data_IF_988793097371
#
_entry.id   IF_988793097371
#
_cell.length_a   1.000
_cell.length_b   1.000
_cell.length_c   1.000
_cell.angle_alpha   90.00
_cell.angle_beta   90.00
_cell.angle_gamma   90.00
#
_symmetry.space_group_name_H-M   'P 1'
#
loop_
_entity.id
_entity.type
_entity.pdbx_description
1 polymer ?
#
# COMPACT_ATOMS: atom_id res chain seq x y z
N UNK A 1 15.35 3.83 29.59
CA UNK A 1 15.53 3.22 28.37
C UNK A 1 13.58 2.99 28.02
N UNK A 2 12.85 2.31 28.88
CA UNK A 2 11.17 2.48 28.61
C UNK A 2 10.70 3.85 27.77
N UNK A 3 10.92 5.03 28.61
CA UNK A 3 10.63 6.46 28.10
C UNK A 3 11.33 6.78 26.43
N UNK A 4 11.92 6.04 26.22
CA UNK A 4 12.58 6.27 24.80
C UNK A 4 12.42 4.98 23.53
N UNK A 5 12.05 3.85 24.39
CA UNK A 5 10.75 2.76 23.16
C UNK A 5 9.77 3.79 23.42
N UNK A 6 9.26 4.04 24.29
CA UNK A 6 7.75 4.90 23.93
C UNK A 6 7.89 6.10 23.36
N UNK A 7 8.83 7.15 22.92
CA UNK A 7 9.00 7.63 21.88
C UNK A 7 9.06 7.08 20.37
N UNK A 8 9.43 6.21 20.27
CA UNK A 8 9.99 5.68 19.01
C UNK A 8 8.31 4.77 18.95
N UNK A 9 7.92 4.29 19.46
CA UNK A 9 6.57 3.50 19.43
C UNK A 9 5.71 4.87 18.87
N UNK A 10 5.51 5.59 20.02
CA UNK A 10 4.69 7.05 19.40
C UNK A 10 4.56 7.39 18.63
N UNK A 11 6.15 7.77 17.39
CA UNK A 11 6.35 7.99 16.36
C UNK A 11 6.18 7.77 15.00
N UNK A 12 6.29 5.73 15.30
CA UNK A 12 5.40 5.19 14.42
C UNK A 12 4.26 5.40 14.36
N UNK A 13 3.34 5.59 15.43
CA UNK A 13 2.08 5.52 15.61
C UNK A 13 1.68 7.21 14.52
N UNK A 14 2.36 8.26 14.77
CA UNK A 14 2.56 9.71 14.39
C UNK A 14 2.32 9.46 12.95
N UNK A 15 3.40 8.88 12.36
CA UNK A 15 3.63 8.55 10.88
C UNK A 15 2.74 7.74 9.95
N UNK A 16 1.82 7.03 10.50
CA UNK A 16 0.26 6.43 10.61
C UNK A 16 -0.52 7.55 10.34
N UNK A 17 -0.46 8.82 10.50
CA UNK A 17 -1.27 10.19 10.47
C UNK A 17 -1.79 10.56 11.54
N UNK A 18 -2.07 10.27 12.84
CA UNK A 18 -2.77 10.05 13.70
C UNK A 18 -2.22 11.16 15.31
N UNK A 19 -1.53 12.28 14.61
CA UNK A 19 -1.18 13.14 15.48
C UNK A 19 -1.09 14.15 14.82
N UNK A 20 -1.38 15.72 16.09
CA UNK A 20 -1.58 16.90 15.59
C UNK A 20 0.11 17.23 14.81
N UNK A 21 0.30 17.74 13.74
CA UNK A 21 1.74 18.34 13.37
C UNK A 21 2.99 18.54 14.08
N UNK A 22 2.35 19.32 15.18
CA UNK A 22 3.12 19.77 16.40
C UNK A 22 3.67 18.72 17.06
N UNK A 23 3.15 18.42 17.95
CA UNK A 23 3.30 17.24 18.50
C UNK A 23 4.06 15.74 17.81
N UNK A 24 3.69 15.47 16.27
CA UNK A 24 4.58 14.38 15.13
C UNK A 24 5.79 15.28 15.34
N UNK A 25 6.06 16.57 15.18
CA UNK A 25 7.27 17.47 14.92
C UNK A 25 7.96 17.30 16.18
N UNK A 26 7.81 17.29 17.68
CA UNK A 26 8.28 17.23 18.50
C UNK A 26 9.29 15.89 18.71
N UNK A 27 8.46 14.45 18.22
CA UNK A 27 8.24 13.15 18.64
C UNK A 27 9.36 13.63 17.73
N UNK A 28 9.27 13.38 16.66
CA UNK A 28 10.48 13.47 15.35
C UNK A 28 11.83 13.88 16.17
N UNK A 29 11.75 15.22 16.66
CA UNK A 29 12.69 15.94 16.87
C UNK A 29 13.57 15.21 18.43
N UNK A 30 13.09 14.67 19.24
CA UNK A 30 13.43 13.53 20.00
C UNK A 30 14.04 12.24 19.47
N UNK A 31 13.49 12.09 18.95
CA UNK A 31 14.29 10.54 17.97
C UNK A 31 14.91 11.45 17.24
N UNK A 32 14.81 11.81 16.79
CA UNK A 32 16.43 12.71 16.05
C UNK A 32 17.85 12.68 16.63
N UNK A 33 17.45 13.53 17.93
CA UNK A 33 18.47 13.61 19.10
C UNK A 33 18.96 11.92 19.51
N UNK A 34 18.17 11.20 20.10
CA UNK A 34 18.40 9.88 20.34
C UNK A 34 19.21 8.91 19.13
N UNK A 35 19.33 9.39 17.80
CA UNK A 35 19.27 8.81 17.75
C UNK A 35 21.18 9.59 16.50
N UNK A 36 21.44 10.87 16.91
CA UNK A 36 22.70 11.38 16.79
C UNK A 36 23.25 10.88 17.59
N UNK A 37 22.78 10.78 19.41
CA UNK A 37 23.68 10.33 20.72
C UNK A 37 23.92 8.85 20.10
N UNK A 38 23.36 8.02 19.47
CA UNK A 38 23.74 6.74 19.49
C UNK A 38 24.88 6.65 18.46
N UNK A 39 24.82 7.76 17.24
CA UNK A 39 26.15 7.78 16.34
C UNK A 39 27.12 8.37 16.84
N UNK A 40 26.97 8.47 17.41
CA UNK A 40 27.83 9.64 18.38
C UNK A 40 28.45 8.63 19.07
N UNK A 41 27.75 7.77 20.13
CA UNK A 41 28.31 6.71 21.08
C UNK A 41 29.51 5.84 20.11
N UNK A 42 29.07 5.52 19.29
CA UNK A 42 29.65 4.61 18.34
C UNK A 42 31.07 5.36 17.91
N UNK A 43 30.98 7.28 17.56
CA UNK A 43 31.53 8.07 16.88
C UNK A 43 32.89 8.19 17.71
N UNK A 44 32.66 8.19 18.98
CA UNK A 44 33.89 8.52 19.95
C UNK A 44 34.03 7.31 20.33
N UNK A 45 33.73 5.88 20.56
CA UNK A 45 34.70 4.85 20.87
C UNK A 45 35.47 4.27 19.69
N UNK A 46 35.02 4.85 18.42
CA UNK A 46 35.94 4.52 16.96
C UNK A 46 36.75 5.32 16.57
N UNK A 47 36.53 6.33 17.47
CA UNK A 47 38.01 7.47 16.95
C UNK A 47 37.64 8.42 17.68
N UNK A 48 39.11 9.00 17.92
CA UNK A 48 39.48 10.54 18.54
C UNK A 48 39.10 11.56 17.63
N UNK A 49 39.34 12.55 18.97
CA UNK A 49 38.56 13.88 18.30
C UNK A 49 37.23 14.00 17.88
N UNK A 50 36.35 13.25 18.22
CA UNK A 50 34.65 13.16 17.86
C UNK A 50 34.80 13.11 16.45
N UNK A 51 35.30 12.56 16.12
CA UNK A 51 34.89 12.44 14.57
C UNK A 51 34.05 11.63 14.21
N UNK A 52 32.70 12.20 13.37
CA UNK A 52 31.87 11.13 12.85
C UNK A 52 32.09 9.84 12.26
N UNK A 53 31.59 8.69 12.56
CA UNK A 53 31.29 7.75 11.70
C UNK A 53 30.96 7.90 10.41
N UNK A 54 30.35 9.49 9.81
CA UNK A 54 30.18 9.29 8.32
C UNK A 54 30.66 10.27 7.87
N UNK A 55 31.40 10.89 8.39
CA UNK A 55 32.57 11.72 7.74
C UNK A 55 33.50 11.51 6.63
N UNK A 56 33.46 12.15 5.84
CA UNK A 56 33.78 12.17 4.31
C UNK A 56 35.33 11.77 4.39
N UNK A 57 36.17 12.20 5.64
CA UNK A 57 37.42 11.61 5.33
C UNK A 57 37.32 10.02 5.67
N UNK A 58 36.30 9.65 6.14
CA UNK A 58 36.30 7.99 6.43
C UNK A 58 35.26 7.33 5.74
N UNK A 59 35.68 7.96 4.30
CA UNK A 59 34.93 7.35 2.93
C UNK A 59 35.85 5.84 2.62
N UNK A 60 37.21 5.93 2.15
CA UNK A 60 38.70 5.27 1.71
C UNK A 60 38.96 4.28 2.44
N UNK A 61 39.04 4.86 3.48
CA UNK A 61 39.51 3.95 5.02
C UNK A 61 38.93 4.50 6.31
N UNK A 62 38.29 3.51 6.89
CA UNK A 62 37.54 3.41 7.98
C UNK A 62 37.91 3.23 9.08
N UNK A 63 39.10 2.21 9.40
CA UNK A 63 39.90 2.55 10.39
C UNK A 63 41.41 3.02 10.26
N UNK A 64 41.08 4.28 10.02
CA UNK A 64 42.23 5.04 9.87
C UNK A 64 43.46 4.91 10.83
N UNK A 65 44.35 4.69 10.91
CA UNK A 65 45.62 4.48 12.07
C UNK A 65 45.75 6.22 13.08
N UNK A 66 45.92 7.23 12.19
CA UNK A 66 45.98 8.35 12.63
C UNK A 66 44.95 8.90 13.78
N UNK A 67 43.24 8.70 13.44
CA UNK A 67 42.41 9.00 14.52
C UNK A 67 41.73 7.87 14.86
N UNK A 68 42.24 6.50 14.63
CA UNK A 68 41.15 5.57 15.56
C UNK A 68 41.49 5.03 16.55
N UNK A 69 41.06 5.09 17.66
CA UNK A 69 40.86 4.15 18.94
C UNK A 69 41.92 3.01 19.05
N UNK A 70 41.52 2.09 18.02
CA UNK A 70 42.09 0.85 18.12
C UNK A 70 41.18 -0.44 18.34
N UNK A 71 39.72 0.24 18.74
CA UNK A 71 38.62 -0.94 18.52
C UNK A 71 38.51 -0.95 17.10
N UNK A 72 37.94 -2.28 16.89
CA UNK A 72 37.56 -2.74 15.82
C UNK A 72 35.66 -2.92 15.77
N UNK A 73 34.95 -3.25 15.42
CA UNK A 73 33.43 -3.99 15.21
C UNK A 73 33.75 -4.83 15.11
N UNK A 74 32.64 -5.73 15.61
CA UNK A 74 32.79 -7.23 15.62
C UNK A 74 31.30 -7.27 14.52
N UNK A 75 31.26 -9.06 14.08
CA UNK A 75 30.09 -9.03 13.09
C UNK A 75 28.57 -8.25 13.86
N UNK A 76 28.41 -8.32 15.38
CA UNK A 76 27.28 -7.98 16.01
C UNK A 76 26.72 -6.95 16.11
N UNK A 77 28.36 -5.85 15.83
CA UNK A 77 28.11 -4.26 15.80
C UNK A 77 28.12 -4.07 14.88
N UNK A 78 28.22 -4.44 13.61
CA UNK A 78 27.05 -4.23 12.63
C UNK A 78 26.62 -4.63 12.34
N UNK A 79 26.18 -5.67 12.37
CA UNK A 79 24.56 -6.16 12.61
C UNK A 79 23.83 -5.02 13.18
N UNK A 80 23.92 -4.35 14.51
CA UNK A 80 23.05 -3.64 15.25
C UNK A 80 23.13 -2.11 14.37
N UNK A 81 24.12 -2.02 13.80
CA UNK A 81 24.40 -0.21 13.33
C UNK A 81 23.52 -0.19 11.50
N UNK A 82 23.91 -1.58 11.10
CA UNK A 82 23.04 -1.94 9.79
C UNK A 82 21.41 -2.28 9.80
N UNK A 83 20.56 -3.11 11.23
CA UNK A 83 19.92 -2.64 11.72
C UNK A 83 18.75 -1.32 12.17
N UNK A 84 20.06 -0.18 12.97
CA UNK A 84 20.04 0.70 13.50
C UNK A 84 19.34 1.74 12.27
N UNK A 85 20.45 1.45 11.18
CA UNK A 85 20.01 2.51 10.32
C UNK A 85 19.16 2.18 9.03
N UNK A 86 18.67 1.05 8.82
CA UNK A 86 17.31 0.57 8.31
C UNK A 86 16.12 0.66 8.77
N UNK A 87 16.06 0.39 9.95
CA UNK A 87 14.93 1.00 11.03
C UNK A 87 14.56 1.84 10.80
N UNK A 88 15.52 3.29 10.69
CA UNK A 88 15.30 4.33 10.48
C UNK A 88 14.95 4.92 8.92
N UNK A 89 15.21 4.31 8.38
CA UNK A 89 14.49 4.69 6.85
C UNK A 89 15.59 5.05 5.99
N UNK A 90 16.86 4.75 6.62
CA UNK A 90 18.11 5.53 6.13
C UNK A 90 18.93 4.71 5.24
N UNK A 91 18.19 3.99 4.33
CA UNK A 91 18.40 2.81 3.79
C UNK A 91 20.56 2.68 2.70
N UNK A 92 20.95 4.17 2.32
CA UNK A 92 22.21 4.51 2.00
C UNK A 92 23.15 4.34 3.14
N UNK A 93 22.80 4.68 4.04
CA UNK A 93 23.55 4.51 5.46
C UNK A 93 23.27 2.95 5.96
N UNK A 94 22.41 2.11 5.74
CA UNK A 94 22.67 0.90 6.23
C UNK A 94 23.27 0.40 5.28
N UNK A 95 23.31 0.65 3.47
CA UNK A 95 24.23 0.10 2.46
C UNK A 95 25.57 0.31 2.62
N UNK A 96 26.04 1.49 3.07
CA UNK A 96 27.50 1.87 3.59
C UNK A 96 28.20 1.01 4.49
N UNK A 97 27.36 0.79 5.90
CA UNK A 97 27.93 -0.30 6.74
C UNK A 97 28.03 -1.68 6.34
N UNK A 98 27.21 -2.16 5.19
CA UNK A 98 27.47 -3.60 4.42
C UNK A 98 28.83 -3.32 3.59
N UNK A 99 29.05 -2.19 2.91
CA UNK A 99 30.41 -2.51 2.09
C UNK A 99 31.57 -2.06 3.17
N UNK A 100 31.29 -1.42 4.30
CA UNK A 100 32.65 -1.21 5.09
C UNK A 100 32.63 -3.02 5.98
N UNK A 101 31.55 -3.44 6.13
CA UNK A 101 31.48 -4.94 6.67
C UNK A 101 32.10 -5.78 5.57
N UNK A 102 32.06 -5.29 4.37
CA UNK A 102 32.23 -6.61 2.96
C UNK A 102 34.10 -6.05 2.98
N UNK A 103 34.67 -5.17 3.39
CA UNK A 103 35.97 -4.38 3.24
C UNK A 103 36.57 -5.61 4.29
N UNK A 104 36.01 -5.39 5.84
CA UNK A 104 37.13 -5.93 6.75
C UNK A 104 36.58 -7.67 7.43
N UNK A 105 35.48 -8.00 6.14
CA UNK A 105 34.94 -9.43 6.91
C UNK A 105 34.21 -9.65 5.49
N UNK A 106 34.61 -11.23 5.43
CA UNK A 106 33.53 -11.99 3.48
C UNK A 106 31.91 -11.81 4.11
N UNK A 107 31.28 -11.70 3.26
CA UNK A 107 29.53 -11.86 2.78
C UNK A 107 29.21 -13.30 3.39
N UNK A 108 30.45 -14.61 3.50
CA UNK A 108 30.06 -15.52 4.16
C UNK A 108 29.73 -15.26 5.73
N UNK A 109 29.80 -14.48 6.57
CA UNK A 109 29.73 -14.15 8.11
C UNK A 109 29.03 -13.14 8.10
N UNK A 110 27.75 -13.17 7.17
CA UNK A 110 26.37 -12.27 7.75
C UNK A 110 25.74 -13.25 7.78
N UNK A 111 25.01 -12.36 9.26
CA UNK A 111 24.22 -13.49 9.70
C UNK A 111 22.56 -13.37 8.80
N UNK A 112 21.65 -14.10 9.69
CA UNK A 112 20.27 -14.34 9.06
C UNK A 112 19.67 -12.59 8.86
N UNK A 113 19.76 -12.26 9.47
CA UNK A 113 19.14 -10.34 9.70
C UNK A 113 19.93 -9.76 9.22
N UNK A 114 21.06 -9.86 8.34
CA UNK A 114 21.89 -9.41 7.74
C UNK A 114 21.59 -9.44 6.27
N UNK A 115 21.05 -11.00 6.07
CA UNK A 115 21.01 -11.27 4.62
C UNK A 115 19.61 -10.97 4.35
N UNK A 116 18.68 -10.61 5.26
CA UNK A 116 17.20 -10.37 5.14
C UNK A 116 17.23 -8.45 4.73
N UNK A 117 17.92 -7.62 5.38
CA UNK A 117 17.61 -6.67 4.88
C UNK A 117 18.96 -6.21 4.13
N UNK A 118 20.26 -7.02 3.69
CA UNK A 118 20.31 -7.07 2.64
C UNK A 118 19.71 -7.61 0.93
N UNK A 119 18.83 -8.64 1.18
CA UNK A 119 17.60 -8.80 0.44
C UNK A 119 16.73 -7.30 0.20
N UNK A 120 16.48 -6.68 1.25
CA UNK A 120 14.96 -6.34 0.98
C UNK A 120 15.31 -4.69 0.53
N UNK A 121 16.75 -4.46 1.24
CA UNK A 121 17.54 -2.93 0.17
C UNK A 121 18.05 -3.00 -1.05
N UNK A 122 17.81 -4.29 -1.27
CA UNK A 122 18.08 -5.02 -3.23
C UNK A 122 16.89 -5.25 -3.60
N UNK A 123 16.11 -4.91 -3.04
CA UNK A 123 14.32 -5.15 -4.08
C UNK A 123 13.66 -6.05 -3.18
N UNK A 124 13.84 -6.37 -2.26
CA UNK A 124 12.98 -7.66 -0.94
C UNK A 124 12.21 -6.55 -0.32
N UNK A 125 11.85 -5.44 -0.62
CA UNK A 125 11.10 -4.74 0.36
C UNK A 125 10.27 -4.23 -0.73
N UNK A 126 8.83 -4.37 -1.19
CA UNK A 126 7.70 -3.61 -1.98
C UNK A 126 7.44 -2.23 -1.62
N UNK A 127 8.37 -1.95 -0.62
CA UNK A 127 7.59 -0.49 0.15
C UNK A 127 8.83 0.70 -1.10
N UNK A 128 10.09 0.23 -1.21
CA UNK A 128 10.87 1.05 -2.18
C UNK A 128 10.70 0.65 -3.85
N UNK A 129 9.51 0.20 -4.14
CA UNK A 129 9.54 0.01 -5.60
C UNK A 129 8.57 0.75 -6.24
N UNK A 130 8.90 1.04 -7.53
CA UNK A 130 8.74 2.19 -8.25
C UNK A 130 7.30 1.67 -9.06
N UNK A 131 5.93 1.85 -8.83
CA UNK A 131 4.90 1.13 -9.29
C UNK A 131 4.58 1.85 -10.70
N UNK A 132 5.22 0.88 -11.75
CA UNK A 132 5.37 1.36 -13.30
C UNK A 132 4.15 1.49 -13.65
N UNK A 133 3.94 2.93 -14.52
CA UNK A 133 2.57 3.21 -15.03
C UNK A 133 1.82 2.04 -16.14
N UNK A 134 0.43 1.59 -16.45
CA UNK A 134 0.02 0.51 -17.67
C UNK A 134 -0.53 1.75 -18.79
N UNK A 135 -0.59 0.73 -19.95
CA UNK A 135 -0.94 1.71 -20.81
C UNK A 135 -2.49 2.02 -20.53
N UNK A 136 -2.86 1.84 -19.76
CA UNK A 136 -4.47 2.08 -19.40
C UNK A 136 -4.62 2.81 -17.75
N UNK A 137 -3.38 3.28 -16.90
CA UNK A 137 -3.39 3.78 -15.55
C UNK A 137 -2.02 4.09 -15.04
N UNK A 138 -2.15 5.16 -14.27
CA UNK A 138 -1.00 6.41 -14.00
C UNK A 138 -0.95 5.90 -12.48
N UNK A 139 -0.19 4.94 -12.00
CA UNK A 139 0.30 5.14 -10.36
C UNK A 139 1.29 6.02 -9.72
N UNK A 140 1.02 7.03 -10.00
CA UNK A 140 2.39 8.02 -9.32
C UNK A 140 2.19 7.54 -7.81
N UNK A 141 3.60 6.92 -7.19
CA UNK A 141 3.82 6.46 -5.55
C UNK A 141 5.14 7.32 -5.58
N UNK A 142 5.00 8.51 -4.77
CA UNK A 142 6.40 8.34 -4.66
C UNK A 142 7.08 7.57 -3.55
N UNK A 143 8.09 7.03 -4.22
CA UNK A 143 8.90 5.75 -3.21
C UNK A 143 9.83 6.21 -2.49
N UNK A 144 10.15 5.50 -1.58
CA UNK A 144 11.55 6.22 -0.85
C UNK A 144 12.29 5.64 -1.52
N UNK A 145 13.52 6.94 -2.55
CA UNK A 145 14.63 6.64 -2.76
C UNK A 145 15.83 6.98 -1.82
N UNK A 146 16.49 5.46 -2.28
CA UNK A 146 17.90 5.27 -1.95
C UNK A 146 18.72 5.65 -3.28
N UNK A 147 19.82 7.15 -3.33
CA UNK A 147 20.64 6.74 -4.18
C UNK A 147 21.74 6.00 -4.20
N UNK A 148 21.77 4.92 -3.27
CA UNK A 148 22.34 3.97 -3.90
C UNK A 148 22.88 2.74 -4.88
N UNK A 149 23.46 2.83 -5.85
CA UNK A 149 23.56 1.74 -6.66
C UNK A 149 23.37 -0.23 -5.87
N UNK A 150 22.13 -0.37 -6.19
CA UNK A 150 21.94 -1.75 -5.90
C UNK A 150 23.06 -2.87 -6.47
N UNK A 151 23.04 -3.66 -6.07
CA UNK A 151 23.99 -4.67 -6.20
C UNK A 151 22.96 -5.52 -7.36
N UNK A 152 23.99 -6.14 -8.36
CA UNK A 152 23.52 -7.46 -9.52
C UNK A 152 22.25 -8.46 -8.30
N UNK A 153 21.22 -8.73 -9.19
CA UNK A 153 20.84 -10.06 -8.63
C UNK A 153 20.92 -11.33 -8.85
N UNK A 154 22.05 -11.45 -10.10
CA UNK A 154 22.91 -12.76 -9.70
C UNK A 154 24.38 -12.75 -8.80
N UNK A 155 25.25 -11.04 -8.45
CA UNK A 155 25.67 -11.63 -7.53
C UNK A 155 25.75 -11.45 -6.36
N UNK A 156 24.25 -11.32 -6.11
CA UNK A 156 23.47 -11.14 -4.60
C UNK A 156 22.72 -12.77 -4.18
N UNK A 157 22.43 -13.48 -5.35
CA UNK A 157 21.83 -14.94 -5.15
C UNK A 157 23.20 -15.64 -5.18
N UNK A 158 24.57 -15.75 -5.93
CA UNK A 158 25.24 -16.57 -5.64
C UNK A 158 26.26 -16.11 -4.51
N UNK A 159 26.24 -15.04 -3.79
CA UNK A 159 27.02 -15.05 -2.56
C UNK A 159 26.41 -16.09 -1.25
N UNK A 160 25.06 -15.52 -1.45
CA UNK A 160 23.70 -15.97 -0.59
C UNK A 160 23.88 -17.24 -0.72
N UNK A 161 23.67 -18.33 -2.03
CA UNK A 161 23.65 -19.76 -2.17
C UNK A 161 24.84 -20.25 -1.48
N UNK A 162 26.06 -20.20 -1.17
CA UNK A 162 27.25 -20.35 -1.45
C UNK A 162 27.37 -21.12 -0.25
N UNK A 163 26.45 -20.68 1.06
CA UNK A 163 26.54 -20.84 2.17
C UNK A 163 25.49 -21.15 3.07
N UNK A 164 23.71 -20.33 2.51
CA UNK A 164 22.74 -20.28 3.67
C UNK A 164 21.76 -21.38 2.02
N UNK A 165 20.34 -21.75 2.71
CA UNK A 165 19.60 -22.33 2.35
C UNK A 165 18.48 -21.33 1.57
N UNK A 166 18.19 -21.58 0.39
CA UNK A 166 17.33 -21.14 -0.12
C UNK A 166 15.93 -20.34 0.83
N UNK A 167 15.50 -21.68 1.51
CA UNK A 167 14.66 -21.55 2.12
C UNK A 167 14.04 -20.96 3.54
N UNK A 168 15.25 -20.48 3.92
CA UNK A 168 15.70 -19.13 4.91
C UNK A 168 15.21 -17.75 4.81
N UNK A 169 15.28 -17.27 3.35
CA UNK A 169 14.96 -16.17 2.81
C UNK A 169 14.23 -16.10 1.40
N UNK A 170 13.06 -17.12 1.55
CA UNK A 170 12.08 -17.58 0.57
C UNK A 170 11.75 -16.25 0.31
N UNK A 171 10.62 -15.41 0.91
CA UNK A 171 10.55 -14.24 0.84
C UNK A 171 10.99 -13.22 0.17
N UNK A 172 12.22 -12.64 1.15
CA UNK A 172 12.14 -11.81 0.03
C UNK A 172 12.87 -12.07 -1.34
N UNK A 173 13.13 -13.23 -1.15
CA UNK A 173 14.32 -13.94 -2.81
C UNK A 173 12.84 -13.74 -3.90
N UNK A 174 11.64 -13.88 -3.62
CA UNK A 174 10.95 -13.58 -4.76
C UNK A 174 10.45 -12.68 -4.78
N UNK A 175 10.27 -11.10 -3.77
CA UNK A 175 10.37 -10.15 -4.32
C UNK A 175 11.24 -9.41 -4.85
N UNK A 176 12.63 -9.99 -4.54
CA UNK A 176 13.74 -9.42 -5.46
C UNK A 176 13.92 -9.83 -7.04
N UNK A 177 13.13 -11.02 -7.12
CA UNK A 177 12.86 -11.61 -8.46
C UNK A 177 12.12 -10.81 -9.28
N UNK A 178 10.51 -10.33 -8.09
CA UNK A 178 9.66 -9.54 -8.75
C UNK A 178 9.96 -8.18 -9.35
N UNK A 179 10.90 -7.62 -8.40
CA UNK A 179 11.78 -6.34 -8.42
C UNK A 179 12.47 -6.28 -9.92
N UNK A 180 13.23 -7.33 -10.34
CA UNK A 180 14.20 -7.55 -11.25
C UNK A 180 13.77 -8.18 -12.69
N UNK A 181 12.29 -8.29 -12.40
CA UNK A 181 11.19 -8.56 -13.49
C UNK A 181 11.81 -9.99 -14.14
N UNK A 182 11.77 -10.57 -13.09
CA UNK A 182 12.76 -12.34 -13.63
C UNK A 182 11.38 -13.09 -13.01
N UNK A 183 9.91 -13.10 -13.53
CA UNK A 183 8.70 -13.44 -13.70
C UNK A 183 9.14 -14.68 -13.53
N UNK A 184 9.94 -15.73 -14.76
CA UNK A 184 9.89 -16.94 -15.18
C UNK A 184 10.92 -17.97 -14.00
N UNK A 185 11.57 -17.10 -13.29
CA UNK A 185 12.53 -17.65 -12.19
C UNK A 185 11.61 -17.64 -10.81
N UNK A 186 10.71 -16.80 -11.06
CA UNK A 186 9.78 -16.95 -9.70
C UNK A 186 8.78 -18.05 -10.17
N UNK A 187 8.98 -18.98 -11.06
CA UNK A 187 7.90 -19.83 -11.51
C UNK A 187 8.66 -21.13 -11.14
N UNK A 188 10.01 -20.93 -11.66
CA UNK A 188 10.81 -22.04 -11.44
C UNK A 188 11.23 -22.47 -10.09
N UNK A 189 11.15 -21.04 -9.29
CA UNK A 189 11.67 -21.38 -7.96
C UNK A 189 10.51 -22.19 -7.11
N UNK A 190 9.08 -21.36 -7.38
CA UNK A 190 7.15 -22.18 -6.69
C UNK A 190 7.63 -23.80 -7.18
N UNK A 191 7.96 -23.74 -8.47
CA UNK A 191 7.63 -25.06 -9.37
C UNK A 191 8.70 -26.23 -8.32
N UNK A 192 9.79 -25.78 -8.41
CA UNK A 192 11.06 -26.49 -7.39
C UNK A 192 11.17 -26.58 -6.17
N UNK A 193 10.56 -25.89 -5.60
CA UNK A 193 9.95 -25.67 -3.62
C UNK A 193 9.09 -26.18 -3.46
N UNK A 194 7.78 -25.92 -3.99
CA UNK A 194 6.03 -26.61 -3.61
C UNK A 194 5.99 -27.53 -4.93
N UNK A 195 6.20 -27.93 -6.03
CA UNK A 195 5.71 -28.68 -6.48
C UNK A 195 4.33 -28.24 -7.43
N UNK A 196 4.51 -26.93 -7.62
CA UNK A 196 3.21 -26.43 -7.95
C UNK A 196 3.57 -25.97 -9.49
N UNK A 197 2.94 -25.45 -10.56
CA UNK A 197 3.35 -25.61 -11.78
C UNK A 197 2.62 -23.86 -12.48
N UNK A 198 2.75 -23.50 -13.27
CA UNK A 198 2.35 -22.26 -13.79
C UNK A 198 0.39 -21.85 -14.04
N UNK A 199 0.03 -23.16 -13.83
CA UNK A 199 -1.38 -23.23 -14.14
C UNK A 199 -1.91 -23.12 -12.41
N UNK A 200 -1.22 -23.36 -11.13
CA UNK A 200 -1.57 -23.72 -10.03
C UNK A 200 -1.86 -24.93 -9.67
N UNK A 201 -1.21 -25.58 -10.54
CA UNK A 201 -1.66 -27.60 -10.37
C UNK A 201 -0.18 -28.17 -9.89
N UNK A 202 -0.41 -29.06 -8.92
CA UNK A 202 -0.07 -30.15 -8.35
C UNK A 202 0.78 -31.04 -9.14
N UNK A 203 2.52 -31.04 -9.43
CA UNK A 203 2.99 -31.71 -10.48
C UNK A 203 2.90 -33.11 -9.80
N UNK A 204 2.52 -34.20 -10.23
CA UNK A 204 2.39 -35.59 -10.22
C UNK A 204 4.08 -35.94 -10.03
N UNK A 205 3.99 -36.42 -8.86
CA UNK A 205 5.25 -37.20 -8.23
C UNK A 205 6.28 -36.28 -7.67
N UNK A 206 5.78 -35.31 -7.89
CA UNK A 206 6.74 -34.20 -7.02
C UNK A 206 7.09 -34.31 -5.72
N UNK A 207 8.07 -34.50 -5.00
CA UNK A 207 8.06 -34.40 -3.49
C UNK A 207 7.83 -32.95 -2.85
N UNK A 208 6.74 -32.55 -2.17
CA UNK A 208 6.79 -31.12 -2.00
C UNK A 208 8.24 -31.21 -0.75
N UNK A 209 8.54 -30.41 -0.36
CA UNK A 209 9.88 -30.04 0.18
C UNK A 209 8.44 -29.81 1.89
N UNK A 210 9.17 -30.68 2.64
CA UNK A 210 8.74 -30.35 4.22
C UNK A 210 8.57 -29.10 4.61
N UNK A 211 8.82 -28.03 3.96
CA UNK A 211 8.93 -26.79 4.17
C UNK A 211 7.33 -26.52 4.26
N UNK A 212 6.55 -26.11 5.25
CA UNK A 212 5.61 -25.46 4.92
C UNK A 212 5.42 -24.21 4.28
N UNK A 213 4.06 -24.10 3.52
CA UNK A 213 4.34 -22.43 2.45
C UNK A 213 3.18 -21.67 3.75
N UNK A 214 4.46 -20.74 4.34
CA UNK A 214 3.86 -19.22 4.47
C UNK A 214 3.00 -18.29 3.79
N UNK A 215 1.82 -17.37 5.07
CA UNK A 215 1.48 -16.52 4.38
C UNK A 215 2.02 -15.80 4.06
N UNK A 216 3.12 -15.44 4.76
CA UNK A 216 4.26 -14.32 3.82
C UNK A 216 5.05 -14.70 2.73
N UNK A 217 4.98 -16.19 2.56
CA UNK A 217 5.60 -16.56 1.20
C UNK A 217 3.95 -16.13 0.27
N UNK A 218 2.98 -16.56 -0.16
CA UNK A 218 2.15 -16.46 -0.42
C UNK A 218 1.81 -15.24 -0.70
N UNK A 219 1.91 -14.01 0.42
CA UNK A 219 1.74 -12.47 0.23
C UNK A 219 3.00 -11.97 -0.72
N UNK A 220 3.90 -12.25 -0.68
CA UNK A 220 5.46 -12.04 -1.81
C UNK A 220 5.38 -12.62 -3.18
N UNK A 221 4.30 -13.70 -3.45
CA UNK A 221 4.03 -14.16 -5.05
C UNK A 221 3.09 -13.03 -5.31
N UNK A 222 1.76 -13.10 -4.44
CA UNK A 222 0.88 -12.00 -5.25
C UNK A 222 1.82 -10.47 -4.73
N UNK A 223 2.55 -10.37 -4.41
CA UNK A 223 3.06 -9.09 -4.34
C UNK A 223 4.08 -8.61 -5.75
N UNK A 224 4.52 -9.42 -5.82
CA UNK A 224 5.77 -9.90 -7.40
C UNK A 224 5.36 -10.24 -8.12
N UNK A 225 3.98 -10.99 -8.65
CA UNK A 225 3.45 -11.02 -9.76
C UNK A 225 2.60 -9.69 -10.06
N UNK A 226 2.22 -9.48 -8.73
CA UNK A 226 1.02 -8.04 -9.16
C UNK A 226 1.73 -6.89 -9.85
N UNK A 227 3.19 -6.61 -9.33
CA UNK A 227 3.82 -5.41 -9.61
C UNK A 227 4.21 -5.86 -11.26
N UNK A 228 4.80 -6.72 -11.36
CA UNK A 228 5.11 -7.48 -13.37
C UNK A 228 3.46 -7.33 -14.02
N UNK A 229 2.53 -7.40 -13.70
CA UNK A 229 1.56 -7.04 -14.36
C UNK A 229 0.70 -8.19 -14.41
N UNK A 230 1.41 -9.63 -13.60
CA UNK A 230 0.66 -10.78 -13.96
C UNK A 230 -0.39 -11.19 -12.59
N UNK A 231 -1.02 -10.37 -12.27
CA UNK A 231 -2.40 -10.02 -10.73
C UNK A 231 -3.27 -12.12 -11.21
N UNK A 232 -3.80 -11.64 -11.77
CA UNK A 232 -4.77 -12.74 -12.07
C UNK A 232 -3.94 -14.32 -12.27
N UNK A 233 -2.79 -14.48 -12.60
CA UNK A 233 -2.05 -15.49 -12.41
C UNK A 233 -1.29 -15.96 -11.32
N UNK A 234 -1.35 -14.90 -9.91
CA UNK A 234 -0.78 -14.74 -8.35
C UNK A 234 -2.60 -15.96 -7.50
N UNK A 235 -3.65 -14.88 -8.46
CA UNK A 235 -4.91 -15.90 -7.99
C UNK A 235 -4.73 -17.26 -8.29
N UNK A 236 -4.04 -18.10 -8.80
CA UNK A 236 -4.21 -19.41 -9.29
C UNK A 236 -2.97 -20.09 -8.35
N UNK A 237 -1.96 -19.39 -8.21
CA UNK A 237 -1.35 -19.96 -6.64
C UNK A 237 -1.89 -19.85 -5.58
N UNK A 238 -2.73 -18.65 -4.91
CA UNK A 238 -3.41 -18.77 -4.05
C UNK A 238 -4.78 -19.80 -3.57
N UNK A 239 -5.32 -19.86 -4.78
CA UNK A 239 -6.19 -21.24 -4.51
C UNK A 239 -5.61 -22.80 -4.54
N UNK A 240 -4.17 -22.97 -5.57
CA UNK A 240 -3.31 -24.30 -5.48
C UNK A 240 -2.74 -24.40 -3.63
N UNK A 241 -2.39 -22.91 -3.02
CA UNK A 241 -1.87 -23.40 -1.88
C UNK A 241 -3.29 -23.34 -1.00
N UNK A 242 -4.16 -23.05 -0.92
CA UNK A 242 -5.19 -23.31 0.02
C UNK A 242 -5.38 -24.98 -0.55
N UNK A 243 -5.65 -25.23 -1.54
CA UNK A 243 -5.97 -26.92 -2.06
C UNK A 243 -4.78 -27.80 -1.48
N UNK A 244 -3.73 -27.38 -1.45
CA UNK A 244 -2.87 -28.94 -1.54
C UNK A 244 -1.50 -28.46 -0.17
N UNK A 245 -1.87 -26.92 0.47
CA UNK A 245 -0.97 -26.80 1.22
C UNK A 245 -1.49 -26.09 2.81
N UNK A 246 -2.65 -26.38 2.92
CA UNK A 246 -3.44 -25.79 4.18
C UNK A 246 -2.89 -24.62 4.89
N UNK A 247 -2.70 -23.54 4.08
CA UNK A 247 -2.69 -22.25 4.27
C UNK A 247 -4.24 -21.88 4.33
N UNK A 248 -3.89 -21.43 6.04
CA UNK A 248 -5.42 -20.81 6.31
C UNK A 248 -5.58 -19.31 6.14
N UNK A 249 -6.33 -18.81 5.54
CA UNK A 249 -6.66 -17.17 5.30
C UNK A 249 -7.47 -16.47 6.38
N UNK A 250 -7.92 -17.80 7.07
CA UNK A 250 -8.65 -17.17 8.23
C UNK A 250 -7.81 -16.64 9.45
N UNK A 251 -6.49 -16.74 9.51
CA UNK A 251 -5.81 -16.70 10.79
C UNK A 251 -5.82 -14.86 10.78
N UNK A 252 -5.50 -14.32 12.14
CA UNK A 252 -4.68 -12.97 12.41
C UNK A 252 -3.95 -12.65 11.23
N UNK A 253 -2.73 -13.47 10.89
CA UNK A 253 -2.04 -12.72 10.19
C UNK A 253 -2.18 -13.08 9.14
N UNK A 254 -3.25 -13.53 8.74
CA UNK A 254 -3.99 -13.03 7.27
C UNK A 254 -4.42 -12.06 6.73
N UNK A 255 -4.63 -10.94 7.58
CA UNK A 255 -4.82 -9.55 7.94
C UNK A 255 -4.02 -8.41 7.17
N UNK A 256 -3.03 -9.03 7.43
CA UNK A 256 -1.94 -8.02 6.00
C UNK A 256 -1.95 -8.62 4.65
N UNK A 257 -2.04 -10.31 4.52
CA UNK A 257 -2.19 -10.58 3.13
C UNK A 257 -3.59 -9.98 2.01
N UNK A 258 -4.48 -10.03 3.36
CA UNK A 258 -5.71 -9.34 2.59
C UNK A 258 -5.60 -7.98 1.95
N UNK A 259 -4.77 -7.21 2.88
CA UNK A 259 -5.05 -5.84 3.01
C UNK A 259 -4.36 -5.43 1.23
N UNK A 260 -2.96 -6.26 1.46
CA UNK A 260 -2.14 -6.74 -0.14
C UNK A 260 -2.68 -6.98 -1.27
N UNK A 261 -3.74 -7.74 -1.11
CA UNK A 261 -4.60 -7.88 -2.39
C UNK A 261 -5.54 -7.59 -2.76
N UNK A 262 -5.86 -6.41 -1.70
CA UNK A 262 -6.58 -5.40 -1.86
C UNK A 262 -6.53 -4.40 -2.49
N UNK A 263 -5.40 -3.99 -2.07
CA UNK A 263 -4.12 -2.56 -2.51
C UNK A 263 -3.87 -3.34 -3.90
N UNK A 264 -3.42 -4.59 -4.21
CA UNK A 264 -3.42 -4.21 -5.71
C UNK A 264 -4.41 -4.94 -6.16
N UNK A 265 -5.20 -5.57 -6.13
CA UNK A 265 -6.61 -5.78 -7.13
C UNK A 265 -7.20 -4.33 -6.99
N UNK A 266 -6.82 -3.25 -6.37
CA UNK A 266 -7.81 -1.34 -6.59
C UNK A 266 -6.44 -0.92 -7.68
N UNK A 267 -5.13 -1.65 -6.95
CA UNK A 267 -4.13 -0.64 -8.47
C UNK A 267 -4.16 -1.56 -9.83
N UNK A 268 -4.60 -2.85 -9.90
CA UNK A 268 -4.33 -3.42 -10.99
C UNK A 268 -5.45 -3.42 -12.26
N UNK A 269 -6.84 -2.93 -11.23
CA UNK A 269 -8.27 -2.38 -12.11
C UNK A 269 -8.69 -1.34 -12.30
N UNK A 270 -7.94 -0.65 -12.13
CA UNK A 270 -7.74 1.06 -11.98
C UNK A 270 -7.63 1.59 -13.23
N UNK A 271 -8.01 2.35 -13.62
CA UNK A 271 -7.81 3.25 -15.33
C UNK A 271 -8.05 4.45 -14.79
N UNK A 272 -7.66 4.91 -15.69
CA UNK A 272 -7.56 6.35 -16.33
C UNK A 272 -8.26 6.62 -17.73
N UNK A 273 -9.29 7.66 -17.51
CA UNK A 273 -10.45 7.79 -18.46
C UNK A 273 -9.63 7.99 -20.13
N UNK A 274 -8.72 9.56 -20.00
CA UNK A 274 -7.83 9.42 -21.02
C UNK A 274 -6.81 8.45 -21.39
N UNK A 275 -6.26 7.82 -20.38
CA UNK A 275 -5.41 6.26 -21.17
C UNK A 275 -6.38 5.38 -21.85
N UNK A 276 -7.28 5.52 -21.52
CA UNK A 276 -8.47 4.28 -22.05
C UNK A 276 -8.49 4.98 -23.57
N UNK A 277 -8.60 5.98 -23.29
CA UNK A 277 -9.39 6.74 -24.84
C UNK A 277 -7.92 6.17 -25.59
N UNK A 278 -6.92 7.08 -25.63
CA UNK A 278 -5.01 6.96 -26.02
C UNK A 278 -4.70 5.46 -26.49
N UNK A 279 -5.41 4.26 -25.19
CA UNK A 279 -5.19 3.07 -25.24
C UNK A 279 -6.10 2.22 -26.64
N UNK A 280 -7.00 2.70 -26.54
CA UNK A 280 -8.42 2.79 -27.24
C UNK A 280 -7.91 2.75 -28.82
N UNK A 281 -7.57 4.37 -29.16
CA UNK A 281 -6.95 5.06 -30.29
C UNK A 281 -5.68 3.95 -31.35
N UNK A 282 -5.17 3.83 -30.17
CA UNK A 282 -3.63 2.97 -30.71
C UNK A 282 -4.14 1.90 -31.73
N UNK A 283 -4.94 1.37 -30.20
CA UNK A 283 -5.33 0.19 -30.83
C UNK A 283 -6.27 -0.27 -32.89
N UNK A 284 -7.10 1.11 -32.44
CA UNK A 284 -7.88 1.14 -33.97
C UNK A 284 -7.47 1.86 -35.25
N UNK A 285 -6.35 2.71 -34.90
CA UNK A 285 -5.46 3.76 -35.62
C UNK A 285 -4.26 3.96 -34.82
N UNK A 286 -3.12 2.91 -35.12
CA UNK A 286 -2.28 3.55 -34.85
C UNK A 286 -0.97 4.47 -35.34
N UNK A 287 -1.57 5.02 -36.20
CA UNK A 287 -1.05 6.45 -36.49
C UNK A 287 -1.86 7.62 -36.32
N UNK A 288 -2.99 7.55 -35.43
CA UNK A 288 -3.60 8.69 -35.16
C UNK A 288 -2.71 9.37 -33.59
N UNK A 289 -3.16 10.99 -33.82
CA UNK A 289 -2.13 11.75 -33.24
C UNK A 289 -3.34 11.97 -32.09
N UNK A 290 -2.99 11.58 -30.51
CA UNK A 290 -2.95 12.40 -29.43
C UNK A 290 -4.20 13.38 -29.59
N UNK A 291 -5.63 12.96 -29.89
CA UNK A 291 -7.05 13.86 -30.04
C UNK A 291 -7.79 13.96 -28.34
N UNK A 292 -8.70 14.91 -28.47
CA UNK A 292 -9.34 14.85 -27.01
C UNK A 292 -10.66 13.84 -27.28
N UNK A 293 -11.43 13.65 -26.69
CA UNK A 293 -12.65 12.67 -26.82
C UNK A 293 -13.48 13.91 -27.72
N UNK A 294 -13.43 15.32 -26.76
CA UNK A 294 -14.77 16.19 -27.80
C UNK A 294 -14.16 16.46 -29.58
N UNK A 295 -12.71 15.93 -29.68
CA UNK A 295 -12.59 16.16 -31.26
C UNK A 295 -12.58 14.88 -31.83
N UNK A 296 -12.71 13.99 -31.21
CA UNK A 296 -12.75 12.76 -31.96
C UNK A 296 -14.24 12.50 -31.84
N UNK A 297 -15.54 12.72 -30.99
CA UNK A 297 -16.82 12.77 -31.33
C UNK A 297 -17.20 13.70 -32.85
N UNK A 298 -16.43 14.76 -33.02
CA UNK A 298 -16.60 14.95 -35.15
C UNK A 298 -16.11 14.35 -35.82
N UNK A 299 -15.45 13.03 -35.50
CA UNK A 299 -14.64 12.31 -36.53
C UNK A 299 -15.75 11.11 -36.87
N UNK A 300 -15.63 10.86 -38.10
CA UNK A 300 -16.66 10.23 -39.09
C UNK A 300 -16.12 8.38 -38.34
N UNK A 301 -14.67 8.85 -38.75
CA UNK A 301 -14.21 7.36 -38.52
C UNK A 301 -13.76 7.04 -36.93
N UNK A 302 -14.67 7.36 -36.13
CA UNK A 302 -14.33 7.60 -34.73
C UNK A 302 -15.78 6.45 -34.19
N UNK A 303 -15.60 5.26 -33.98
CA UNK A 303 -15.82 4.38 -33.18
C UNK A 303 -16.67 4.67 -31.88
N UNK A 304 -17.62 5.98 -31.59
CA UNK A 304 -17.79 6.32 -30.30
C UNK A 304 -18.94 5.13 -29.16
N UNK A 305 -19.37 4.41 -29.86
CA UNK A 305 -20.49 3.49 -29.40
C UNK A 305 -19.62 2.15 -29.04
N UNK A 306 -18.54 1.98 -29.69
CA UNK A 306 -17.76 0.99 -29.15
C UNK A 306 -16.22 1.14 -27.85
N UNK A 307 -16.28 2.72 -28.28
CA UNK A 307 -15.04 2.81 -27.40
C UNK A 307 -15.95 3.30 -25.64
N UNK A 308 -17.86 3.50 -25.99
CA UNK A 308 -18.43 3.62 -24.79
C UNK A 308 -18.63 2.18 -24.49
N UNK A 309 -18.47 1.13 -24.86
CA UNK A 309 -18.80 -0.46 -24.25
C UNK A 309 -17.72 -0.85 -23.82
N UNK A 310 -16.33 -0.57 -24.70
CA UNK A 310 -14.82 -0.97 -23.61
C UNK A 310 -14.41 0.04 -22.56
N UNK A 311 -15.86 0.92 -22.29
CA UNK A 311 -15.05 1.64 -21.29
C UNK A 311 -15.98 0.83 -20.17
N UNK A 312 -17.23 0.41 -20.86
CA UNK A 312 -18.26 0.13 -19.24
C UNK A 312 -17.59 -1.00 -19.56
N UNK A 313 -17.06 -2.29 -20.10
CA UNK A 313 -16.54 -2.89 -19.35
C UNK A 313 -15.50 -3.38 -18.88
N UNK A 314 -14.48 -2.57 -18.85
CA UNK A 314 -13.83 -2.44 -17.78
C UNK A 314 -14.26 -1.50 -16.42
N UNK A 315 -15.37 -0.91 -16.49
CA UNK A 315 -15.72 -0.62 -15.15
C UNK A 315 -16.44 -1.89 -14.37
N UNK A 316 -17.45 -2.69 -15.37
CA UNK A 316 -17.72 -3.88 -14.92
C UNK A 316 -17.08 -4.78 -14.29
N UNK A 317 -15.78 -5.41 -15.14
CA UNK A 317 -14.57 -5.66 -14.82
C UNK A 317 -14.19 -5.37 -13.19
N UNK A 318 -13.87 -4.28 -13.12
CA UNK A 318 -13.21 -3.73 -11.73
C UNK A 318 -14.13 -4.22 -10.95
N UNK A 319 -16.00 -3.54 -11.13
CA UNK A 319 -16.31 -3.83 -10.12
C UNK A 319 -16.81 -5.51 -9.38
N UNK A 320 -16.55 -6.03 -10.44
CA UNK A 320 -16.87 -7.78 -10.09
C UNK A 320 -16.33 -8.01 -9.04
N UNK A 321 -14.88 -7.93 -10.04
CA UNK A 321 -13.53 -8.26 -9.31
C UNK A 321 -13.46 -7.71 -7.94
N UNK A 322 -13.54 -6.54 -7.53
CA UNK A 322 -13.58 -6.01 -6.13
C UNK A 322 -14.72 -6.76 -5.54
N UNK A 323 -15.74 -6.62 -5.68
CA UNK A 323 -17.13 -7.09 -5.35
C UNK A 323 -16.56 -8.65 -4.75
N UNK A 324 -15.91 -9.73 -5.65
CA UNK A 324 -15.74 -10.82 -5.33
C UNK A 324 -14.47 -10.93 -4.18
N UNK A 325 -13.46 -10.14 -4.70
CA UNK A 325 -12.26 -10.10 -3.65
C UNK A 325 -12.76 -9.74 -1.97
N UNK A 326 -13.62 -8.18 -2.32
CA UNK A 326 -14.04 -8.35 -0.58
C UNK A 326 -15.12 -8.94 -0.15
N UNK A 327 -15.75 -9.99 -0.78
CA UNK A 327 -16.68 -10.96 -0.55
C UNK A 327 -15.88 -12.02 0.09
N UNK A 328 -14.92 -12.86 -0.62
CA UNK A 328 -13.96 -13.61 -0.38
C UNK A 328 -12.95 -13.55 1.30
N UNK A 329 -12.84 -12.00 1.08
CA UNK A 329 -12.32 -11.62 2.78
C UNK A 329 -13.51 -11.31 3.85
N UNK A 330 -14.75 -10.98 3.47
CA UNK A 330 -15.55 -10.96 4.89
C UNK A 330 -16.28 -12.84 5.18
N UNK A 331 -15.79 -13.36 3.99
CA UNK A 331 -16.47 -15.14 4.05
C UNK A 331 -14.76 -15.32 4.85
N UNK A 332 -13.86 -15.28 4.91
CA UNK A 332 -12.60 -15.99 5.42
C UNK A 332 -12.40 -15.53 6.79
N UNK A 333 -13.61 -14.73 7.52
CA UNK A 333 -13.55 -14.58 8.77
C UNK A 333 -12.36 -13.69 9.36
N UNK A 334 -12.01 -12.88 8.39
CA UNK A 334 -10.89 -11.54 8.70
C UNK A 334 -10.98 -11.20 9.68
N UNK A 335 -10.50 -10.85 10.41
CA UNK A 335 -9.88 -9.60 11.53
C UNK A 335 -10.25 -8.54 10.79
N UNK A 336 -10.80 -7.28 11.67
CA UNK A 336 -10.71 -6.00 10.63
C UNK A 336 -9.16 -4.97 10.46
N UNK A 337 -8.73 -5.06 8.95
CA UNK A 337 -7.82 -4.83 8.22
C UNK A 337 -7.68 -3.28 7.72
N UNK A 338 -7.12 -2.31 8.44
CA UNK A 338 -7.23 -0.90 7.66
C UNK A 338 -6.55 -0.63 6.39
N UNK A 339 -5.83 -1.48 5.68
CA UNK A 339 -5.44 -1.38 4.60
C UNK A 339 -6.66 -2.24 3.57
N UNK A 340 -7.42 -2.80 3.97
CA UNK A 340 -8.35 -3.86 3.39
C UNK A 340 -9.66 -2.71 3.22
N UNK A 341 -10.15 -2.45 4.46
CA UNK A 341 -11.39 -0.93 4.78
C UNK A 341 -10.85 0.15 4.30
N UNK A 342 -9.86 0.55 4.18
CA UNK A 342 -9.28 2.07 3.31
C UNK A 342 -9.51 1.73 2.00
N UNK A 343 -9.09 0.60 1.22
CA UNK A 343 -8.85 0.33 -0.06
C UNK A 343 -10.37 0.14 -0.71
N UNK A 344 -10.97 -0.52 -0.03
CA UNK A 344 -12.81 -0.71 -0.54
C UNK A 344 -13.51 0.30 -0.47
N UNK A 345 -13.50 0.83 0.98
CA UNK A 345 -13.76 2.51 1.12
C UNK A 345 -13.60 3.03 -0.67
N UNK A 346 -12.67 3.25 -0.99
CA UNK A 346 -11.79 4.06 -2.31
C UNK A 346 -12.79 3.78 -3.35
N UNK A 347 -12.78 2.28 -3.25
CA UNK A 347 -13.77 1.99 -4.23
C UNK A 347 -15.35 2.08 -4.42
N UNK A 348 -15.79 2.22 -3.51
CA UNK A 348 -17.29 2.37 -3.24
C UNK A 348 -17.70 4.18 -3.08
N UNK A 349 -16.82 4.75 -2.43
CA UNK A 349 -16.87 6.14 -3.16
C UNK A 349 -17.18 6.35 -4.66
N UNK A 350 -16.35 5.57 -5.96
CA UNK A 350 -16.75 5.73 -6.63
C UNK A 350 -17.68 5.15 -7.86
N UNK A 351 -18.13 4.01 -6.88
CA UNK A 351 -18.60 2.69 -7.78
C UNK A 351 -19.78 1.90 -7.00
N UNK A 352 -19.99 2.42 -5.59
CA UNK A 352 -20.99 1.57 -4.67
C UNK A 352 -21.98 2.15 -5.02
N UNK A 353 -22.90 1.05 -4.04
CA UNK A 353 -24.49 1.96 -4.48
C UNK A 353 -24.52 2.12 -3.03
N UNK A 354 -25.25 3.03 -2.54
CA UNK A 354 -26.15 3.51 -1.65
C UNK A 354 -26.29 2.41 -0.30
N UNK A 355 -26.98 0.98 -1.04
CA UNK A 355 -26.88 -0.19 -0.31
C UNK A 355 -25.59 -0.95 0.42
N UNK A 356 -24.37 -0.94 -0.79
CA UNK A 356 -23.27 -1.49 -0.09
C UNK A 356 -22.61 -0.54 0.94
N UNK A 357 -22.71 0.89 0.64
CA UNK A 357 -22.28 1.50 1.95
C UNK A 357 -22.89 1.43 3.32
N UNK A 358 -24.14 1.20 2.95
CA UNK A 358 -24.77 0.69 4.64
C UNK A 358 -24.33 -0.18 5.11
N UNK A 359 -23.95 -1.31 4.19
CA UNK A 359 -23.42 -2.87 4.41
C UNK A 359 -21.82 -2.47 4.69
N UNK A 360 -21.21 -1.57 4.45
CA UNK A 360 -19.76 -1.42 4.63
C UNK A 360 -20.00 -0.54 6.63
N UNK A 361 -21.14 0.11 6.59
CA UNK A 361 -21.36 0.89 7.65
C UNK A 361 -21.40 -0.17 8.85
N UNK A 362 -22.30 -0.99 8.25
CA UNK A 362 -22.65 -1.89 9.64
C UNK A 362 -21.73 -2.75 10.07
N UNK A 363 -20.52 -3.14 9.09
CA UNK A 363 -19.58 -4.00 9.27
C UNK A 363 -18.43 -3.49 10.19
N UNK A 364 -18.24 -1.94 9.79
CA UNK A 364 -17.61 -1.22 10.57
C UNK A 364 -17.86 -0.67 12.25
N UNK A 365 -19.36 -0.52 11.98
CA UNK A 365 -20.37 -0.65 13.48
C UNK A 365 -19.85 -2.05 14.46
N UNK A 366 -20.16 -3.47 14.11
CA UNK A 366 -20.07 -3.95 14.55
C UNK A 366 -18.34 -4.46 14.79
N UNK A 367 -17.44 -3.86 13.94
CA UNK A 367 -16.15 -3.68 14.68
C UNK A 367 -15.93 -2.61 15.77
N UNK A 368 -16.49 -1.88 15.54
CA UNK A 368 -16.45 -0.45 16.56
C UNK A 368 -16.76 -1.50 17.99
N UNK A 369 -17.84 -1.79 17.64
CA UNK A 369 -18.62 -3.02 19.21
C UNK A 369 -17.44 -3.63 20.08
N UNK A 370 -16.56 -4.55 19.09
CA UNK A 370 -15.98 -5.46 19.39
C UNK A 370 -14.51 -5.06 20.07
N UNK A 371 -13.98 -3.46 19.15
CA UNK A 371 -13.15 -3.22 19.56
C UNK A 371 -12.86 -2.11 20.69
N UNK A 372 -14.44 -1.46 21.17
CA UNK A 372 -14.61 -0.90 22.30
C UNK A 372 -14.67 -1.31 23.76
N UNK A 373 -13.38 -1.20 24.22
CA UNK A 373 -12.62 -1.53 25.59
C UNK A 373 -12.56 -0.12 25.95
N UNK A 374 -12.99 -0.54 27.75
CA UNK A 374 -12.90 0.24 28.58
C UNK A 374 -11.70 1.01 28.45
N UNK A 375 -11.01 2.38 28.70
CA UNK A 375 -10.23 2.76 28.72
C UNK A 375 -9.35 2.43 29.83
N UNK A 376 -9.93 1.76 30.99
CA UNK A 376 -8.87 1.18 32.52
C UNK A 376 -8.82 -0.54 32.26
N UNK A 377 -9.07 -0.64 31.19
CA UNK A 377 -9.10 -2.58 30.66
C UNK A 377 -7.29 -2.69 30.10
N UNK A 378 -6.86 -4.22 30.55
CA UNK A 378 -5.88 -4.47 30.07
C UNK A 378 -5.67 -4.58 28.79
N UNK A 379 -6.70 -4.74 28.11
CA UNK A 379 -6.86 -5.11 26.50
C UNK A 379 -6.44 -3.62 26.21
N UNK A 380 -7.01 -2.39 26.79
CA UNK A 380 -6.91 -0.73 25.94
C UNK A 380 -5.38 -0.69 26.16
N UNK A 381 -4.89 -0.76 27.11
CA UNK A 381 -3.12 -0.09 27.41
C UNK A 381 -2.21 -1.55 27.05
N UNK A 382 -2.66 -2.55 26.66
CA UNK A 382 -1.29 -2.92 26.29
C UNK A 382 -1.29 -4.04 25.16
N UNK A 383 -2.82 -4.01 24.49
CA UNK A 383 -2.94 -4.63 22.96
C UNK A 383 -2.79 -3.79 21.80
N UNK A 384 -2.89 -2.06 22.35
CA UNK A 384 -2.81 -1.22 21.19
C UNK A 384 -4.26 -0.63 20.48
N UNK A 385 -5.26 -1.53 20.84
CA UNK A 385 -6.41 -1.59 20.36
C UNK A 385 -6.88 0.25 20.26
N UNK A 386 -6.25 1.07 20.60
CA UNK A 386 -7.01 2.67 20.76
C UNK A 386 -6.29 2.69 19.05
N UNK A 387 -5.35 2.76 18.21
CA UNK A 387 -5.41 2.59 16.84
C UNK A 387 -6.36 1.92 15.98
N UNK A 388 -6.69 0.44 16.32
CA UNK A 388 -7.82 0.27 15.56
C UNK A 388 -9.21 0.75 15.59
N UNK A 389 -9.71 0.36 16.60
CA UNK A 389 -10.75 1.58 17.36
C UNK A 389 -11.21 3.05 16.47
N UNK A 390 -9.59 4.09 16.60
CA UNK A 390 -9.72 4.99 16.10
C UNK A 390 -9.37 4.98 14.39
N UNK A 391 -8.94 4.19 13.70
CA UNK A 391 -9.18 3.68 12.09
C UNK A 391 -10.80 4.01 11.76
N UNK A 392 -11.13 2.92 12.57
CA UNK A 392 -12.50 2.05 12.42
C UNK A 392 -13.82 3.57 12.27
N UNK A 393 -13.66 4.50 13.28
CA UNK A 393 -14.30 5.91 13.49
C UNK A 393 -14.03 6.80 12.54
N UNK A 394 -13.14 6.54 12.17
CA UNK A 394 -12.29 7.64 11.27
C UNK A 394 -12.86 7.56 9.70
N UNK A 395 -12.85 5.57 9.54
CA UNK A 395 -13.77 5.48 8.28
C UNK A 395 -15.07 5.97 8.34
N UNK A 396 -15.37 5.06 9.30
CA UNK A 396 -17.30 5.22 9.34
C UNK A 396 -17.72 6.62 9.61
N UNK A 397 -16.83 7.58 10.18
CA UNK A 397 -17.59 8.75 9.88
C UNK A 397 -17.37 9.34 8.24
N UNK A 398 -15.68 9.35 7.67
CA UNK A 398 -15.95 9.27 6.24
C UNK A 398 -16.89 9.29 5.58
N UNK A 399 -17.13 8.03 5.84
CA UNK A 399 -18.49 7.29 5.03
C UNK A 399 -19.95 7.40 5.01
N UNK A 400 -20.31 8.17 6.19
CA UNK A 400 -21.19 9.43 6.62
C UNK A 400 -21.19 10.81 5.88
N UNK A 401 -20.10 10.92 5.80
CA UNK A 401 -20.05 12.28 5.38
C UNK A 401 -20.28 12.08 3.81
N UNK A 402 -19.96 10.97 3.48
CA UNK A 402 -19.72 10.88 2.11
C UNK A 402 -21.64 10.48 1.70
N UNK A 403 -22.37 9.85 2.48
CA UNK A 403 -23.94 9.32 2.24
C UNK A 403 -24.50 10.82 2.42
N UNK A 404 -24.20 12.01 3.42
CA UNK A 404 -24.81 12.92 3.35
C UNK A 404 -24.34 13.79 2.34
N UNK A 405 -22.94 14.03 1.74
CA UNK A 405 -22.88 14.18 0.32
C UNK A 405 -24.03 13.83 -0.93
N UNK A 406 -24.14 12.45 -0.58
CA UNK A 406 -24.50 11.65 -1.87
C UNK A 406 -26.07 12.07 -1.53
N UNK A 407 -26.79 12.10 -0.80
CA UNK A 407 -28.29 12.91 -0.64
C UNK A 407 -28.40 14.11 -0.96
N UNK A 408 -27.59 14.73 -0.62
CA UNK A 408 -27.52 16.57 -0.87
C UNK A 408 -27.32 16.40 -2.70
N UNK A 409 -26.56 15.29 -3.14
CA UNK A 409 -26.14 16.12 -4.53
C UNK A 409 -27.78 15.36 -5.54
N UNK A 410 -28.31 14.18 -4.59
CA UNK A 410 -29.80 13.61 -5.02
C UNK A 410 -31.12 14.89 -4.52
N UNK A 411 -30.24 15.81 -3.80
CA UNK A 411 -31.60 16.73 -3.38
C UNK A 411 -32.54 16.11 -2.26
N UNK A 412 -32.06 15.01 -1.89
CA UNK A 412 -32.78 14.54 -0.87
C UNK A 412 -32.52 14.76 0.51
N UNK A 413 -32.72 16.14 0.98
CA UNK A 413 -32.31 17.05 2.09
C UNK A 413 -32.95 16.46 3.37
N UNK A 414 -33.97 16.28 3.08
CA UNK A 414 -35.27 15.43 4.27
C UNK A 414 -34.63 14.39 5.05
N UNK A 415 -33.69 13.88 3.89
CA UNK A 415 -33.21 11.92 4.37
C UNK A 415 -32.02 12.64 5.42
N UNK A 416 -31.30 13.69 5.19
CA UNK A 416 -29.67 13.74 5.87
C UNK A 416 -30.04 13.70 7.47
N UNK A 417 -31.02 14.16 8.17
CA UNK A 417 -31.07 14.16 9.63
C UNK A 417 -31.88 12.46 10.13
N UNK A 418 -32.81 11.91 9.25
CA UNK A 418 -32.66 10.71 9.90
C UNK A 418 -31.59 9.80 9.71
N UNK A 419 -30.63 10.13 9.12
CA UNK A 419 -29.07 9.49 8.43
C UNK A 419 -28.35 9.71 9.79
N UNK A 420 -28.10 10.80 10.06
CA UNK A 420 -27.21 11.29 10.95
C UNK A 420 -27.89 10.83 12.80
N UNK A 421 -28.94 10.60 12.65
CA UNK A 421 -29.68 10.34 13.89
C UNK A 421 -29.56 8.43 14.37
N UNK A 422 -29.74 7.89 12.97
CA UNK A 422 -29.98 6.66 13.39
C UNK A 422 -28.14 6.02 13.14
N UNK A 423 -27.61 6.49 12.20
CA UNK A 423 -26.41 5.88 11.57
C UNK A 423 -24.73 6.65 12.35
N UNK A 424 -24.61 7.57 13.08
CA UNK A 424 -23.72 8.13 13.99
C UNK A 424 -23.90 7.60 15.65
N UNK A 425 -22.58 6.61 15.62
CA UNK A 425 -21.87 5.78 16.48
C UNK A 425 -22.13 7.21 17.82
N UNK A 426 -22.42 8.02 17.96
CA UNK A 426 -22.25 8.59 19.40
C UNK A 426 -22.46 10.42 18.99
N UNK A 427 -22.96 10.99 20.49
CA UNK A 427 -23.30 12.27 20.52
C UNK A 427 -22.12 13.36 19.60
N UNK A 428 -20.51 12.81 20.06
CA UNK A 428 -19.94 13.75 19.40
C UNK A 428 -19.77 13.54 17.46
N UNK A 429 -20.03 12.41 17.12
CA UNK A 429 -19.59 12.51 16.04
C UNK A 429 -21.32 12.58 14.55
N UNK A 430 -22.52 12.91 16.02
CA UNK A 430 -23.37 13.40 15.80
C UNK A 430 -23.55 14.77 15.46
N UNK A 431 -23.25 15.44 16.46
CA UNK A 431 -22.97 16.93 16.55
C UNK A 431 -21.70 17.13 15.53
N UNK A 432 -21.12 16.59 14.75
CA UNK A 432 -19.56 17.25 14.06
C UNK A 432 -20.47 16.67 12.66
N UNK A 433 -21.52 15.66 12.53
CA UNK A 433 -21.81 15.71 10.92
C UNK A 433 -23.10 16.70 10.63
N UNK A 434 -24.37 17.13 11.91
CA UNK A 434 -24.43 17.88 11.98
C UNK A 434 -24.33 19.37 11.46
N UNK A 435 -23.36 19.72 12.20
CA UNK A 435 -22.37 20.52 11.99
C UNK A 435 -22.19 20.67 10.12
N UNK A 436 -21.10 19.38 9.87
CA UNK A 436 -21.04 19.18 8.13
C UNK A 436 -21.85 19.76 7.12
N UNK A 437 -23.39 18.97 7.98
CA UNK A 437 -24.64 19.11 6.84
C UNK A 437 -24.82 20.69 6.50
N UNK A 438 -24.79 21.48 7.88
CA UNK A 438 -24.90 22.66 8.34
C UNK A 438 -24.21 23.75 6.85
N UNK A 439 -22.73 23.51 7.26
CA UNK A 439 -22.20 23.81 6.21
C UNK A 439 -22.39 23.73 4.72
N UNK A 440 -23.09 23.01 4.36
CA UNK A 440 -23.14 22.55 2.60
C UNK A 440 -24.44 23.38 2.32
N UNK A 441 -25.30 22.85 2.98
CA UNK A 441 -26.57 23.66 2.95
C UNK A 441 -26.45 24.84 1.82
N UNK A 442 -25.78 25.80 2.29
CA UNK A 442 -25.22 27.08 1.22
C UNK A 442 -24.54 27.00 -0.26
N UNK A 443 -24.35 25.85 -0.28
CA UNK A 443 -23.54 25.30 -1.36
C UNK A 443 -24.53 24.89 -2.22
N UNK A 444 -25.21 23.56 -1.59
CA UNK A 444 -26.38 22.84 -2.86
C UNK A 444 -26.92 24.21 -2.77
N UNK A 445 -28.20 25.08 -1.83
CA UNK A 445 -28.61 25.63 -2.70
C UNK A 445 -28.12 26.95 -4.34
N UNK A 446 -26.86 27.11 -4.15
CA UNK A 446 -26.12 27.84 -5.14
C UNK A 446 -26.17 26.85 -6.23
N UNK A 447 -25.94 25.69 -6.16
CA UNK A 447 -26.43 24.44 -7.13
C UNK A 447 -27.58 24.57 -7.69
N UNK A 448 -28.84 24.97 -6.78
CA UNK A 448 -30.06 24.37 -7.11
C UNK A 448 -30.09 26.07 -8.07
N UNK A 449 -29.92 27.09 -7.93
CA UNK A 449 -30.24 28.18 -8.29
C UNK A 449 -29.15 28.05 -10.06
N UNK A 450 -27.84 27.39 -9.59
CA UNK A 450 -26.96 27.70 -11.18
C UNK A 450 -27.94 26.62 -12.00
N UNK A 451 -28.27 25.42 -11.16
CA UNK A 451 -29.39 24.75 -12.35
C UNK A 451 -30.36 25.42 -13.05
N UNK A 452 -31.14 26.03 -12.03
CA UNK A 452 -32.22 26.70 -12.50
C UNK A 452 -31.92 27.56 -13.96
N UNK A 453 -31.35 28.53 -13.70
CA UNK A 453 -30.79 29.42 -14.45
C UNK A 453 -30.35 28.68 -15.83
N UNK A 454 -29.37 27.54 -15.72
CA UNK A 454 -29.05 27.21 -16.71
C UNK A 454 -30.49 25.94 -17.91
N UNK A 455 -30.92 25.89 -17.18
CA UNK A 455 -32.72 24.87 -17.73
C UNK A 455 -33.55 26.32 -18.15
N UNK A 456 -33.28 27.79 -17.08
CA UNK A 456 -34.35 28.83 -17.81
C UNK A 456 -33.11 29.09 -19.55
N UNK A 457 -32.07 29.13 -19.28
CA UNK A 457 -31.27 29.11 -20.50
C UNK A 457 -31.85 28.62 -21.95
N UNK A 458 -31.38 27.42 -21.58
CA UNK A 458 -32.14 26.43 -22.35
C UNK A 458 -33.43 26.37 -23.15
N UNK A 459 -34.22 26.47 -22.43
CA UNK A 459 -35.58 27.02 -22.69
C UNK A 459 -35.69 27.85 -23.33
N UNK A 460 -35.30 29.18 -23.30
CA UNK A 460 -35.02 30.62 -24.14
C UNK A 460 -34.40 30.28 -25.17
N UNK A 461 -33.16 29.30 -25.59
CA UNK A 461 -32.69 28.91 -26.57
C UNK A 461 -33.59 28.01 -27.73
N UNK A 462 -34.91 27.01 -26.55
CA UNK A 462 -35.88 25.94 -27.86
C UNK A 462 -36.67 26.94 -28.30
N UNK A 463 -36.85 28.04 -27.85
CA UNK A 463 -38.13 29.06 -27.33
C UNK A 463 -37.74 30.11 -28.67
N UNK A 464 -36.83 30.12 -29.18
CA UNK A 464 -35.90 30.73 -30.18
C UNK A 464 -36.63 31.01 -31.48
N UNK A 465 -36.57 29.88 -32.09
CA UNK A 465 -36.72 29.04 -33.24
C UNK A 465 -38.24 28.96 -34.05
N UNK A 466 -39.03 29.15 -32.49
CA UNK A 466 -40.14 28.77 -32.66
C UNK A 466 -40.99 30.42 -32.96
N UNK A 467 -40.50 31.23 -32.80
CA UNK A 467 -41.21 32.82 -32.92
C UNK A 467 -40.65 33.22 -34.30
N UNK A 468 -39.45 32.58 -34.96
CA UNK A 468 -39.21 33.46 -36.18
C UNK A 468 -39.78 32.90 -37.36
N UNK A 469 -41.17 32.37 -36.99
CA UNK A 469 -41.81 31.50 -38.19
C UNK A 469 -43.59 32.30 -37.91
N UNK A 470 -43.25 33.40 -37.70
CA UNK A 470 -44.51 34.39 -37.90
C UNK A 470 -44.74 35.76 -38.32
#
# INVERSE_FOLDING_TARGET
MDHQIDTLLELTRARQGKMAPARVSELQTKADTWRARIRDLYSNLLFEDHVSIYSESLRVEFYKPSISTGIRLSVGDFENLIVFEFSNNKFDLANKWFDRFDQEFNMDQYTPKMWDIRFKINGGDPRLWKVYENDVFIVNTNVAHSYYKRMPLSQLLNSFLKHNKLESQIENIILCLGYYRKVDSIYQLIHEIYGVDVSGEKVPNKIISDTNISIGVLNSIVIALSYNHRYFESMKFINAFQSHASVYLESQEAGFFWGNLLKWTDLTTKFNKKMVLDYYIKNINPQAKHSTLPDLMNDVNFDYERYLQFTEDLIQKRVNIMRQIWSLFQSSNGRFSVVAYKTYWNFLKRSGTEQEVFEFLELLNSHNYQFSVTRGSFNFKYLGLNNTLWSIQSLYYQAIKWMIEAKLNNQLVGQVQPLINEWCLDYQMRAEATQFFKTRLPKLAKKIEEKREQEMIKQRQDDEPFLELF
#
